data_IF_400177517808
#
_entry.id   IF_400177517808
#
_cell.length_a   1.000
_cell.length_b   1.000
_cell.length_c   1.000
_cell.angle_alpha   90.00
_cell.angle_beta   90.00
_cell.angle_gamma   90.00
#
_symmetry.space_group_name_H-M   'P 1'
#
loop_
_entity.id
_entity.type
_entity.pdbx_description
1 polymer ?
#
# COMPACT_ATOMS: atom_id res chain seq x y z
N UNK A 1 -7.69 -19.83 -4.88
CA UNK A 1 -9.00 -18.82 -5.44
C UNK A 1 -10.27 -19.02 -5.77
N UNK A 2 -10.82 -18.19 -4.62
CA UNK A 2 -12.59 -18.29 -4.82
C UNK A 2 -13.56 -17.89 -5.67
N UNK A 3 -12.49 -16.98 -6.61
CA UNK A 3 -13.40 -16.07 -7.44
C UNK A 3 -12.35 -16.19 -9.03
N UNK A 4 -11.93 -17.11 -9.29
CA UNK A 4 -11.36 -17.92 -10.19
C UNK A 4 -10.60 -19.52 -10.26
N UNK A 5 -11.71 -20.43 -10.12
CA UNK A 5 -11.73 -21.81 -10.08
C UNK A 5 -10.46 -22.69 -10.67
N UNK A 6 -10.47 -21.98 -12.02
CA UNK A 6 -9.35 -22.69 -13.31
C UNK A 6 -8.38 -22.22 -12.90
N UNK A 7 -7.56 -21.43 -12.11
CA UNK A 7 -6.50 -20.82 -11.39
C UNK A 7 -5.83 -21.75 -10.50
N UNK A 8 -6.68 -23.02 -10.04
CA UNK A 8 -6.15 -23.72 -9.43
C UNK A 8 -4.98 -24.64 -9.89
N UNK A 9 -3.80 -24.85 -9.08
CA UNK A 9 -2.67 -25.47 -9.35
C UNK A 9 -2.33 -24.88 -11.02
N UNK A 10 -2.40 -23.56 -11.49
CA UNK A 10 -1.73 -23.43 -12.30
C UNK A 10 -0.45 -22.15 -12.06
N UNK A 11 -0.23 -21.93 -10.99
CA UNK A 11 0.97 -21.11 -10.10
C UNK A 11 0.74 -19.72 -10.53
N UNK A 12 -0.57 -19.06 -10.81
CA UNK A 12 -0.73 -17.81 -10.88
C UNK A 12 -1.77 -17.30 -10.04
N UNK A 13 -2.41 -16.49 -9.67
CA UNK A 13 -3.21 -15.69 -8.95
C UNK A 13 -3.51 -14.18 -9.66
N UNK A 14 -5.07 -13.71 -9.64
CA UNK A 14 -5.25 -12.69 -9.96
C UNK A 14 -6.13 -11.69 -9.27
N UNK A 15 -5.93 -10.51 -9.32
CA UNK A 15 -7.32 -9.56 -8.56
C UNK A 15 -7.43 -8.54 -9.59
N UNK A 16 -8.90 -8.02 -9.49
CA UNK A 16 -9.22 -6.83 -10.53
C UNK A 16 -9.90 -5.80 -9.48
N UNK A 17 -9.64 -4.54 -9.36
CA UNK A 17 -10.05 -3.53 -8.03
C UNK A 17 -10.11 -2.26 -8.33
N UNK A 18 -10.84 -1.79 -7.99
CA UNK A 18 -11.30 -0.27 -8.71
C UNK A 18 -10.73 0.50 -7.01
N UNK A 19 -10.40 1.51 -7.35
CA UNK A 19 -10.30 2.44 -6.37
C UNK A 19 -10.55 4.13 -6.64
N UNK A 20 -11.40 3.91 -5.73
CA UNK A 20 -12.27 5.13 -5.69
C UNK A 20 -11.72 6.22 -5.79
N UNK A 21 -12.37 7.78 -6.19
CA UNK A 21 -11.46 9.06 -6.65
C UNK A 21 -11.14 9.17 -4.40
N UNK A 22 -9.82 10.02 -4.58
CA UNK A 22 -9.09 9.63 -3.98
C UNK A 22 -8.67 8.88 -3.17
N UNK A 23 -8.97 7.70 -3.38
CA UNK A 23 -8.55 6.33 -2.56
C UNK A 23 -7.18 5.74 -2.88
N UNK A 24 -7.26 4.98 -1.71
CA UNK A 24 -5.56 4.09 -1.07
C UNK A 24 -5.82 2.60 -1.40
N UNK A 25 -5.14 2.47 -2.15
CA UNK A 25 -5.17 0.62 -1.84
C UNK A 25 -3.46 0.64 -0.52
N UNK A 26 -3.66 0.57 0.64
CA UNK A 26 -3.04 0.52 2.15
C UNK A 26 -1.65 -0.12 1.85
N UNK A 27 -0.54 0.20 1.87
CA UNK A 27 0.71 -0.77 2.36
C UNK A 27 0.54 -1.69 2.71
N UNK A 28 1.33 -2.91 2.05
CA UNK A 28 0.82 -3.94 1.67
C UNK A 28 2.18 -4.91 0.96
N UNK A 29 2.68 -6.12 0.86
CA UNK A 29 3.21 -7.18 0.07
C UNK A 29 2.59 -8.05 0.26
N UNK A 30 3.10 -9.05 -0.98
CA UNK A 30 3.08 -10.23 -0.91
C UNK A 30 4.10 -11.25 -0.89
N UNK A 31 3.60 -12.24 0.27
CA UNK A 31 5.08 -13.14 0.76
C UNK A 31 5.48 -13.83 -0.04
N UNK A 32 4.84 -14.94 -1.12
CA UNK A 32 5.16 -15.47 -1.92
C UNK A 32 4.78 -15.35 -3.81
N UNK A 33 4.55 -14.08 -3.87
CA UNK A 33 4.37 -13.85 -5.53
C UNK A 33 5.25 -12.41 -6.09
N UNK A 34 5.30 -12.25 -7.21
CA UNK A 34 5.54 -11.05 -7.71
C UNK A 34 4.13 -10.72 -8.17
N UNK A 35 3.75 -9.43 -8.53
CA UNK A 35 2.71 -9.14 -8.47
C UNK A 35 3.29 -7.94 -10.44
N UNK A 36 2.44 -8.12 -11.38
CA UNK A 36 2.49 -7.66 -12.72
C UNK A 36 1.19 -6.68 -12.21
N UNK A 37 1.11 -5.44 -11.87
CA UNK A 37 0.47 -4.40 -11.85
C UNK A 37 0.17 -3.85 -13.37
N UNK A 38 -0.87 -3.83 -13.24
CA UNK A 38 -1.69 -2.65 -14.99
C UNK A 38 -3.22 -2.19 -14.13
N UNK A 39 -3.11 -0.80 -14.70
CA UNK A 39 -3.83 0.01 -14.78
C UNK A 39 -4.95 -0.13 -16.03
N UNK A 40 -6.03 -0.54 -15.93
CA UNK A 40 -6.99 -0.51 -17.15
C UNK A 40 -7.99 0.80 -17.57
N UNK A 41 -8.20 1.55 -16.50
CA UNK A 41 -9.03 2.54 -16.49
C UNK A 41 -8.66 3.72 -15.70
N UNK A 42 -8.30 4.97 -15.98
CA UNK A 42 -8.35 6.14 -14.48
C UNK A 42 -6.08 6.22 -15.11
N UNK A 43 -5.81 7.02 -13.98
CA UNK A 43 -4.67 7.32 -13.32
C UNK A 43 -4.55 6.33 -11.99
N UNK A 44 -3.53 5.73 -11.71
CA UNK A 44 -2.69 5.75 -10.34
C UNK A 44 -1.42 6.39 -9.92
N UNK A 45 -0.79 6.74 -8.57
CA UNK A 45 0.33 6.97 -8.50
C UNK A 45 0.19 5.72 -7.24
N UNK A 46 1.77 4.87 -7.69
CA UNK A 46 2.17 4.01 -7.15
C UNK A 46 3.44 4.12 -6.25
N UNK A 47 3.88 3.28 -5.39
CA UNK A 47 4.93 3.31 -4.32
C UNK A 47 5.37 1.83 -3.97
N UNK A 48 6.97 1.88 -4.11
CA UNK A 48 7.34 0.42 -4.03
C UNK A 48 8.87 0.56 -2.87
N UNK A 49 9.02 0.73 -1.65
CA UNK A 49 10.38 0.31 -1.17
C UNK A 49 11.21 -1.02 -1.44
N UNK A 50 12.32 -0.74 -1.73
CA UNK A 50 13.05 -1.75 -2.33
C UNK A 50 13.62 -2.55 -0.60
N UNK A 51 13.84 -3.87 -1.33
CA UNK A 51 14.57 -4.05 0.13
C UNK A 51 15.81 -4.07 0.48
N UNK A 52 16.56 -5.19 1.53
CA UNK A 52 18.18 -5.14 1.68
C UNK A 52 18.88 -4.03 1.78
N UNK A 53 18.58 -2.83 2.38
CA UNK A 53 19.56 -1.18 2.60
C UNK A 53 18.80 -0.35 1.42
N UNK A 54 18.14 -0.41 0.48
CA UNK A 54 17.79 0.38 -0.28
C UNK A 54 16.54 0.97 0.08
N UNK A 55 16.69 1.65 0.97
CA UNK A 55 15.81 2.50 2.03
C UNK A 55 14.61 3.74 0.61
N UNK A 56 15.35 3.30 -0.35
CA UNK A 56 14.63 4.27 -1.73
C UNK A 56 13.22 4.04 -2.04
N UNK A 57 12.51 4.94 -1.83
CA UNK A 57 10.85 4.96 -2.83
C UNK A 57 11.23 4.93 -3.69
N UNK A 58 10.59 4.26 -4.78
CA UNK A 58 10.27 4.40 -6.05
C UNK A 58 9.21 5.01 -6.36
N UNK A 59 8.57 5.95 -6.56
CA UNK A 59 7.48 6.51 -7.07
C UNK A 59 7.20 6.42 -8.73
N UNK A 60 6.43 5.89 -9.02
CA UNK A 60 5.82 5.68 -10.63
C UNK A 60 4.40 6.57 -10.91
N UNK A 61 3.86 7.21 -11.46
CA UNK A 61 2.73 7.33 -12.08
C UNK A 61 2.32 6.72 -13.29
N UNK A 62 1.02 5.45 -13.26
CA UNK A 62 0.63 4.92 -14.00
C UNK A 62 -0.90 5.46 -14.40
N UNK A 63 -0.84 5.80 -16.23
CA UNK A 63 -2.29 6.24 -16.86
C UNK A 63 -2.89 4.51 -17.17
N UNK A 64 -3.64 4.65 -17.71
CA UNK A 64 -4.73 3.38 -18.51
C UNK A 64 -3.72 3.09 -19.74
N UNK A 65 -3.26 1.24 -19.40
CA UNK A 65 -2.83 0.19 -20.00
C UNK A 65 -1.18 0.42 -19.97
N UNK A 66 -0.57 1.16 -19.06
CA UNK A 66 0.76 1.69 -18.17
C UNK A 66 0.72 0.17 -17.16
N UNK A 67 1.67 -0.14 -17.14
CA UNK A 67 1.89 -1.95 -15.56
C UNK A 67 3.92 -1.11 -15.19
N UNK A 68 3.73 -1.06 -14.05
CA UNK A 68 4.51 -1.67 -12.70
C UNK A 68 4.63 -3.08 -12.44
N UNK A 69 5.77 -3.25 -11.88
CA UNK A 69 6.23 -4.76 -11.21
C UNK A 69 6.48 -4.75 -9.78
N UNK A 70 6.03 -5.19 -9.03
CA UNK A 70 6.26 -5.39 -7.32
C UNK A 70 6.59 -6.89 -7.23
N UNK A 71 7.80 -6.76 -6.59
CA UNK A 71 8.75 -8.12 -6.59
C UNK A 71 7.75 -8.55 -5.27
N UNK A 72 8.18 -9.77 -4.82
CA UNK A 72 8.12 -10.56 -3.93
C UNK A 72 8.34 -10.13 -2.48
N UNK A 73 7.40 -9.72 -1.37
CA UNK A 73 8.62 -8.95 -0.52
C UNK A 73 8.28 -7.56 -0.38
N UNK A 74 8.22 -6.95 -1.42
CA UNK A 74 8.25 -5.42 -1.73
C UNK A 74 7.01 -4.79 -0.56
N UNK A 75 7.37 -3.74 -0.04
CA UNK A 75 6.37 -3.13 0.50
C UNK A 75 5.84 -1.86 -0.58
N UNK A 76 4.54 -2.06 -1.20
CA UNK A 76 3.79 -0.97 -1.87
C UNK A 76 2.74 -0.26 -1.65
N UNK A 77 2.10 0.59 -2.06
CA UNK A 77 0.70 1.16 -2.49
C UNK A 77 0.47 1.90 -3.38
N UNK A 78 -0.37 1.83 -3.51
CA UNK A 78 -1.54 2.44 -5.00
C UNK A 78 -2.19 3.89 -4.33
N UNK A 79 -2.51 4.64 -4.82
CA UNK A 79 -3.25 5.76 -4.66
C UNK A 79 -3.86 6.28 -5.96
N UNK A 80 -5.06 6.77 -6.22
CA UNK A 80 -5.77 7.34 -6.75
C UNK A 80 -5.39 8.91 -6.72
N UNK A 81 -5.17 9.65 -7.49
CA UNK A 81 -4.81 11.06 -7.46
C UNK A 81 -6.18 11.74 -8.02
N UNK A 82 -7.09 11.75 -8.34
CA UNK A 82 -7.49 11.89 -9.26
C UNK A 82 -9.11 11.52 -8.47
N UNK A 83 -10.09 12.83 -9.25
CA UNK A 83 -11.47 12.66 -9.10
C UNK A 83 -12.43 11.63 -9.38
N UNK A 84 -12.02 10.76 -10.41
CA UNK A 84 -12.78 9.90 -10.87
C UNK A 84 -12.09 8.59 -10.50
N UNK A 85 -12.94 7.09 -10.51
CA UNK A 85 -12.48 6.38 -10.23
C UNK A 85 -11.49 5.59 -11.75
N UNK A 86 -10.20 4.75 -10.71
CA UNK A 86 -9.20 4.33 -11.33
C UNK A 86 -9.65 2.66 -11.17
N UNK A 87 -9.30 1.99 -11.77
CA UNK A 87 -9.19 0.07 -12.10
C UNK A 87 -8.05 -0.27 -12.59
N UNK A 88 -7.59 -1.40 -11.60
CA UNK A 88 -6.12 -2.03 -12.26
C UNK A 88 -6.88 -3.58 -12.05
N UNK A 89 -5.72 -4.15 -13.06
CA UNK A 89 -5.34 -5.55 -13.03
C UNK A 89 -4.35 -6.26 -12.33
N UNK A 90 -4.02 -7.04 -11.59
CA UNK A 90 -2.94 -7.64 -10.64
C UNK A 90 -3.17 -8.88 -11.27
N UNK A 91 -1.96 -9.47 -11.85
CA UNK A 91 -1.68 -10.67 -11.95
C UNK A 91 -0.30 -10.77 -11.07
N UNK A 92 -0.54 -12.30 -10.15
CA UNK A 92 0.34 -12.75 -9.33
C UNK A 92 1.10 -14.15 -9.80
N UNK A 93 2.59 -13.98 -9.44
CA UNK A 93 2.98 -15.65 -9.73
C UNK A 93 2.32 -16.78 -8.04
N UNK A 94 1.95 -17.76 -8.71
CA UNK A 94 1.22 -18.89 -7.28
C UNK A 94 0.34 -18.45 -7.66
N UNK A 95 -0.38 -19.57 -6.77
CA UNK A 95 -1.39 -20.02 -6.51
C UNK A 95 -2.28 -19.40 -5.46
N UNK A 96 -1.53 -18.53 -4.54
CA UNK A 96 -1.37 -17.86 -3.09
C UNK A 96 -0.55 -16.80 -3.38
N UNK A 97 -0.63 -15.26 -3.28
CA UNK A 97 -0.15 -14.63 -3.26
C UNK A 97 0.56 -13.89 -1.78
N UNK A 98 0.07 -15.11 -0.45
CA UNK A 98 0.23 -14.36 0.27
C UNK A 98 0.41 -12.95 1.25
N UNK A 99 -0.61 -12.03 0.26
CA UNK A 99 -0.46 -11.02 1.12
C UNK A 99 -1.06 -10.17 2.32
N UNK A 100 0.05 -9.30 2.91
CA UNK A 100 -0.14 -8.98 4.47
C UNK A 100 -0.44 -7.67 4.19
N UNK A 101 -1.32 -7.04 4.77
CA UNK A 101 -1.50 -5.27 4.75
C UNK A 101 -0.42 -5.38 6.09
N UNK A 102 0.43 -4.14 5.91
CA UNK A 102 1.99 -3.64 6.85
C UNK A 102 1.29 -3.30 7.47
N UNK A 103 0.16 -2.06 7.96
CA UNK A 103 0.04 -1.43 9.16
C UNK A 103 -1.08 -1.94 9.60
N UNK A 104 -1.97 -2.89 9.12
CA UNK A 104 -2.93 -3.77 9.92
C UNK A 104 -1.86 -4.75 10.59
N UNK A 105 -1.04 -5.41 10.27
CA UNK A 105 -0.06 -6.64 10.51
C UNK A 105 0.62 -6.42 11.82
N UNK A 106 0.84 -4.49 11.87
CA UNK A 106 2.05 -3.92 12.71
C UNK A 106 0.70 -3.76 14.16
N UNK A 107 -0.37 -3.35 13.85
CA UNK A 107 -1.26 -3.46 15.09
C UNK A 107 -1.80 -3.95 15.82
N UNK A 108 -1.81 -5.65 15.27
CA UNK A 108 -2.28 -6.78 15.86
C UNK A 108 -1.14 -7.26 17.07
N UNK A 109 0.01 -6.67 16.67
CA UNK A 109 0.94 -7.15 17.90
C UNK A 109 0.33 -6.42 19.12
N UNK A 110 1.13 -7.07 19.78
CA UNK A 110 0.89 -6.35 21.09
C UNK A 110 1.50 -4.84 21.41
N UNK A 111 0.66 -4.48 22.82
CA UNK A 111 1.17 -2.41 22.88
C UNK A 111 2.19 -2.17 22.91
N UNK A 112 2.86 -2.99 23.89
CA UNK A 112 4.48 -2.67 24.26
C UNK A 112 5.23 -3.20 22.94
N UNK A 113 5.03 -4.07 22.21
CA UNK A 113 6.11 -4.68 20.86
C UNK A 113 6.06 -3.17 20.41
N UNK A 114 4.64 -3.07 20.04
CA UNK A 114 4.82 -2.01 18.74
C UNK A 114 4.85 -0.74 19.20
N UNK A 115 4.75 -0.58 20.42
CA UNK A 115 5.40 0.70 21.27
C UNK A 115 7.25 0.93 21.26
N UNK A 116 7.93 -0.07 21.25
CA UNK A 116 8.91 -0.28 21.24
C UNK A 116 9.38 -0.72 19.75
N UNK A 117 8.75 -0.89 18.88
CA UNK A 117 9.00 -0.79 17.34
C UNK A 117 9.11 0.27 16.51
N UNK A 118 8.39 1.43 16.95
CA UNK A 118 8.53 2.78 16.38
C UNK A 118 9.37 3.53 16.94
N UNK A 119 10.50 3.03 17.71
CA UNK A 119 11.71 3.48 17.66
C UNK A 119 11.71 4.84 18.59
N UNK A 120 11.36 4.94 19.87
CA UNK A 120 11.44 5.67 20.99
C UNK A 120 11.40 5.71 22.13
N UNK A 121 12.18 6.01 22.71
CA UNK A 121 13.18 5.56 24.12
C UNK A 121 12.38 5.16 25.84
N UNK A 122 12.96 4.08 26.30
CA UNK A 122 12.58 3.67 27.67
C UNK A 122 11.32 3.76 28.59
N UNK A 123 10.88 5.05 28.16
CA UNK A 123 9.98 5.58 28.65
C UNK A 123 9.28 6.90 28.56
N UNK A 124 7.98 7.03 28.26
CA UNK A 124 6.84 8.66 28.12
C UNK A 124 6.91 9.23 29.40
N UNK A 125 6.81 10.47 29.34
CA UNK A 125 6.76 11.46 30.44
C UNK A 125 5.85 12.83 30.05
N UNK A 126 5.48 13.74 31.12
CA UNK A 126 5.52 15.04 30.73
C UNK A 126 6.20 16.10 30.54
N UNK A 127 8.00 15.57 30.08
CA UNK A 127 8.74 16.72 29.55
C UNK A 127 9.29 15.82 27.92
N UNK A 128 9.02 14.95 27.78
CA UNK A 128 9.07 14.68 26.42
C UNK A 128 7.94 14.42 25.31
N UNK A 129 6.50 14.75 26.12
CA UNK A 129 5.44 14.47 24.52
C UNK A 129 5.45 15.71 23.46
N UNK A 130 6.31 16.45 23.79
CA UNK A 130 6.04 17.50 22.50
C UNK A 130 7.64 17.35 21.77
N UNK A 131 8.35 16.90 22.19
CA UNK A 131 9.76 16.41 20.66
C UNK A 131 8.92 14.86 20.14
N UNK A 132 8.02 14.39 20.91
CA UNK A 132 7.32 12.92 20.27
C UNK A 132 6.42 13.33 18.99
N UNK A 133 5.72 14.15 18.95
CA UNK A 133 5.07 14.55 18.50
C UNK A 133 5.03 14.88 17.01
N UNK A 134 6.22 16.18 17.39
CA UNK A 134 6.75 16.26 15.60
C UNK A 134 7.49 15.42 14.46
N UNK A 135 8.03 14.11 15.13
CA UNK A 135 8.11 13.08 14.37
C UNK A 135 7.29 11.68 13.26
N UNK A 136 6.25 11.87 13.91
CA UNK A 136 4.92 11.40 13.70
C UNK A 136 4.79 11.56 11.92
N UNK A 137 5.30 11.33 10.65
CA UNK A 137 5.47 11.96 9.19
C UNK A 137 3.54 12.09 9.31
N UNK A 138 3.80 13.33 8.57
CA UNK A 138 2.33 13.38 7.63
C UNK A 138 3.00 12.87 6.48
N UNK A 139 2.39 12.07 5.63
CA UNK A 139 0.96 11.82 5.64
C UNK A 139 0.38 10.74 4.18
N UNK A 140 0.20 9.31 4.19
CA UNK A 140 -0.66 8.64 3.33
C UNK A 140 -1.90 9.37 3.57
N UNK A 141 -2.71 9.58 4.46
CA UNK A 141 -3.67 9.86 4.69
C UNK A 141 -4.02 11.67 4.27
N UNK A 142 -3.14 12.68 4.07
CA UNK A 142 -3.07 13.86 3.26
C UNK A 142 -3.00 14.12 2.39
N UNK A 143 -2.29 13.04 1.86
CA UNK A 143 -2.09 12.59 0.27
C UNK A 143 -3.90 12.65 -0.38
N UNK A 144 -4.57 11.70 0.37
CA UNK A 144 -6.23 10.85 0.34
C UNK A 144 -6.96 12.38 0.48
N UNK A 145 -6.16 12.85 1.97
CA UNK A 145 -7.52 14.68 1.93
C UNK A 145 -7.04 15.59 1.07
N UNK A 146 -5.81 15.71 0.95
CA UNK A 146 -5.26 17.00 -0.33
C UNK A 146 -6.24 16.74 -1.29
N UNK A 147 -6.35 15.20 -2.06
CA UNK A 147 -7.36 14.84 -3.22
C UNK A 147 -8.77 14.99 -2.71
N UNK A 148 -8.99 14.85 -1.38
CA UNK A 148 -10.78 15.06 -1.46
C UNK A 148 -11.26 16.77 -1.42
N UNK A 149 -9.94 17.58 -0.82
CA UNK A 149 -10.53 19.08 -1.21
C UNK A 149 -10.12 19.23 -2.71
N UNK A 150 -9.04 18.83 -3.23
CA UNK A 150 -9.08 19.18 -5.01
C UNK A 150 -10.38 18.64 -5.68
N UNK A 151 -10.85 17.77 -5.26
CA UNK A 151 -12.14 16.96 -5.96
C UNK A 151 -13.40 17.53 -5.07
N UNK A 152 -13.72 18.08 -4.33
CA UNK A 152 -14.58 18.61 -3.35
C UNK A 152 -15.63 17.78 -2.91
N UNK A 153 -14.78 16.40 -2.23
CA UNK A 153 -15.51 15.34 -2.05
C UNK A 153 -15.01 15.35 -0.08
N UNK A 154 -16.65 15.00 0.44
CA UNK A 154 -16.45 14.15 1.59
C UNK A 154 -15.68 13.16 1.91
N UNK A 155 -15.25 12.90 3.24
CA UNK A 155 -14.74 11.58 3.90
C UNK A 155 -15.98 11.14 4.23
#
# INVERSE_FOLDING_TARGET
SRDFPMLTNLGISGAVSIVEPCGLNIPHWHNRADELFTVVEGQLETGMVQENGFNTLIQTELGKYQATVFPAGSVHYQQNPTCSPAVFVAALTGNDPGRSDLVTSYWMLPADVVDAALGFPDTIGGGNIEAWRAHIPSNLAAGVDTCLQACGLSR
#
